data_IF_017683753987
#
_entry.id   IF_017683753987
#
_cell.length_a   1.000
_cell.length_b   1.000
_cell.length_c   1.000
_cell.angle_alpha   90.00
_cell.angle_beta   90.00
_cell.angle_gamma   90.00
#
_symmetry.space_group_name_H-M   'P 1'
#
loop_
_entity.id
_entity.type
_entity.pdbx_description
1 polymer ?
#
# COMPACT_ATOMS: atom_id res chain seq x y z
N UNK A 1 6.58 14.43 -46.45
CA UNK A 1 6.25 13.14 -46.09
C UNK A 1 7.15 12.87 -45.29
N UNK A 2 6.95 13.42 -44.12
CA UNK A 2 7.64 12.91 -42.23
C UNK A 2 6.78 13.51 -41.78
N UNK A 3 6.32 12.90 -40.51
CA UNK A 3 5.27 12.97 -39.87
C UNK A 3 5.77 13.66 -38.36
N UNK A 4 5.28 14.85 -38.00
CA UNK A 4 5.34 15.35 -36.68
C UNK A 4 4.16 14.69 -35.52
N UNK A 5 5.01 13.48 -34.79
CA UNK A 5 4.75 12.69 -34.16
C UNK A 5 4.12 13.37 -33.27
N UNK A 6 2.83 14.07 -32.53
CA UNK A 6 2.64 14.54 -31.57
C UNK A 6 2.30 13.94 -30.25
N UNK A 7 3.74 14.15 -30.05
CA UNK A 7 3.58 13.96 -28.40
C UNK A 7 2.22 14.80 -27.54
N UNK A 8 1.53 13.77 -27.74
CA UNK A 8 0.30 13.90 -26.53
C UNK A 8 1.21 14.23 -25.54
N UNK A 9 1.47 15.27 -24.96
CA UNK A 9 1.47 15.71 -22.90
C UNK A 9 0.58 15.57 -22.53
N UNK A 10 0.62 14.09 -21.99
CA UNK A 10 -0.47 13.85 -20.54
C UNK A 10 -0.62 14.55 -19.59
N UNK A 11 -1.40 15.64 -19.82
CA UNK A 11 -1.59 16.81 -18.55
C UNK A 11 -1.30 15.97 -17.19
N UNK A 12 -0.74 16.13 -16.57
CA UNK A 12 -0.29 15.35 -15.26
C UNK A 12 -1.33 14.93 -14.74
N UNK A 13 -2.81 15.74 -14.48
CA UNK A 13 -4.19 15.16 -13.85
C UNK A 13 -4.67 14.21 -14.68
N UNK A 14 -4.57 13.64 -15.96
CA UNK A 14 -4.72 12.67 -16.75
C UNK A 14 -4.00 11.26 -16.41
N UNK A 15 -2.86 11.46 -16.30
CA UNK A 15 -2.32 10.15 -16.33
C UNK A 15 -2.04 9.79 -15.00
N UNK A 16 -2.30 10.39 -13.60
CA UNK A 16 -3.03 9.86 -12.05
C UNK A 16 -4.39 9.31 -12.08
N UNK A 17 -5.47 9.88 -12.84
CA UNK A 17 -6.89 9.49 -13.33
C UNK A 17 -6.37 7.91 -13.97
N UNK A 18 -5.23 7.55 -15.26
CA UNK A 18 -5.88 6.19 -16.12
C UNK A 18 -4.53 5.43 -15.05
N UNK A 19 -3.93 5.64 -14.09
CA UNK A 19 -3.43 5.27 -13.12
C UNK A 19 -4.31 4.28 -11.70
N UNK A 20 -4.94 5.01 -11.29
CA UNK A 20 -6.19 5.08 -10.66
C UNK A 20 -7.33 4.10 -10.92
N UNK A 21 -8.08 4.67 -12.12
CA UNK A 21 -8.86 3.44 -13.35
C UNK A 21 -7.83 1.79 -13.37
N UNK A 22 -6.82 2.23 -13.77
CA UNK A 22 -6.30 0.70 -14.07
C UNK A 22 -6.05 -0.08 -12.71
N UNK A 23 -6.09 0.74 -11.47
CA UNK A 23 -5.87 0.01 -10.14
C UNK A 23 -7.07 -0.62 -9.84
N UNK A 24 -8.37 0.37 -10.47
CA UNK A 24 -9.33 -0.14 -9.98
C UNK A 24 -9.84 -1.64 -10.90
N UNK A 25 -9.74 -1.78 -11.94
CA UNK A 25 -9.89 -2.15 -12.74
C UNK A 25 -9.21 -3.81 -12.66
N UNK A 26 -8.04 -3.33 -11.69
CA UNK A 26 -7.04 -4.71 -11.26
C UNK A 26 -7.94 -5.08 -10.10
N UNK A 27 -8.62 -4.46 -9.25
CA UNK A 27 -9.12 -5.42 -8.03
C UNK A 27 -10.38 -5.30 -8.12
N UNK A 28 -11.41 -4.78 -8.95
CA UNK A 28 -12.38 -5.45 -9.58
C UNK A 28 -12.42 -6.89 -10.16
N UNK A 29 -11.03 -7.00 -10.89
CA UNK A 29 -11.00 -8.33 -11.38
C UNK A 29 -10.09 -9.32 -10.66
N UNK A 30 -9.52 -9.08 -9.86
CA UNK A 30 -9.07 -9.69 -8.24
C UNK A 30 -10.65 -10.15 -7.21
N UNK A 31 -11.20 -9.29 -7.14
CA UNK A 31 -12.56 -9.36 -6.94
C UNK A 31 -13.16 -10.45 -6.88
N UNK A 32 -13.79 -9.72 -8.70
CA UNK A 32 -14.52 -10.86 -9.40
C UNK A 32 -13.82 -12.33 -9.40
N UNK A 33 -13.08 -12.76 -9.67
CA UNK A 33 -12.11 -13.97 -9.32
C UNK A 33 -11.91 -14.61 -7.94
N UNK A 34 -12.10 -13.79 -6.84
CA UNK A 34 -12.51 -14.27 -6.06
C UNK A 34 -13.98 -14.88 -5.08
N UNK A 35 -14.36 -13.95 -5.80
CA UNK A 35 -16.10 -13.96 -5.82
C UNK A 35 -16.74 -15.56 -7.07
N UNK A 36 -16.15 -15.41 -7.96
CA UNK A 36 -15.99 -16.94 -9.05
C UNK A 36 -15.87 -18.23 -8.10
N UNK A 37 -14.82 -18.12 -6.92
CA UNK A 37 -13.69 -19.11 -6.29
C UNK A 37 -14.44 -19.65 -4.91
N UNK A 38 -14.69 -18.28 -4.48
CA UNK A 38 -14.65 -18.77 -2.96
C UNK A 38 -16.56 -18.02 -2.79
N UNK A 39 -17.63 -17.39 -3.73
CA UNK A 39 -18.43 -17.09 -3.28
C UNK A 39 -18.62 -15.27 -3.19
N UNK A 40 -19.41 -14.64 -3.44
CA UNK A 40 -19.24 -13.52 -3.32
C UNK A 40 -18.97 -12.54 -1.81
N UNK A 41 -19.49 -13.20 -0.84
CA UNK A 41 -18.90 -12.77 0.04
C UNK A 41 -18.06 -13.07 0.86
N UNK A 42 -17.86 -14.06 0.96
CA UNK A 42 -16.01 -14.85 0.91
C UNK A 42 -15.13 -13.87 -0.07
N UNK A 43 -15.63 -13.66 -1.13
CA UNK A 43 -14.71 -12.96 -1.80
C UNK A 43 -14.09 -11.34 -1.54
N UNK A 44 -15.64 -10.96 -1.36
CA UNK A 44 -15.39 -9.70 -0.67
C UNK A 44 -14.81 -9.08 0.63
N UNK A 45 -14.79 -9.99 1.48
CA UNK A 45 -14.22 -9.89 2.97
C UNK A 45 -12.65 -10.18 2.34
N UNK A 46 -12.15 -11.33 1.32
CA UNK A 46 -11.02 -11.23 1.41
C UNK A 46 -10.34 -10.65 0.40
N UNK A 47 -11.40 -9.68 -0.63
CA UNK A 47 -10.60 -8.81 -1.03
C UNK A 47 -9.96 -7.32 -0.06
N UNK A 48 -11.23 -7.31 1.10
CA UNK A 48 -10.71 -6.04 1.79
C UNK A 48 -9.55 -6.56 2.70
N UNK A 49 -9.29 -7.96 3.27
CA UNK A 49 -8.37 -8.45 3.46
C UNK A 49 -7.06 -8.24 2.99
N UNK A 50 -7.07 -8.62 1.98
CA UNK A 50 -5.86 -8.67 0.89
C UNK A 50 -5.16 -6.92 0.81
N UNK A 51 -6.37 -5.82 0.80
CA UNK A 51 -6.58 -4.62 0.15
C UNK A 51 -5.46 -4.10 1.53
N UNK A 52 -6.00 -4.38 2.85
CA UNK A 52 -5.78 -4.08 3.84
C UNK A 52 -4.40 -4.27 4.44
N UNK A 53 -3.76 -5.59 3.54
CA UNK A 53 -2.41 -6.43 3.83
C UNK A 53 -1.66 -5.35 3.22
N UNK A 54 -1.86 -4.84 1.90
CA UNK A 54 -1.17 -3.88 0.96
C UNK A 54 -0.84 -2.29 1.97
N UNK A 55 -2.08 -1.63 3.04
CA UNK A 55 -2.08 -0.77 3.78
C UNK A 55 -1.10 -0.86 4.32
N UNK A 56 -1.39 -2.04 5.65
CA UNK A 56 -0.52 -1.79 6.51
C UNK A 56 1.28 -2.79 6.46
N UNK A 57 1.53 -3.70 5.80
CA UNK A 57 2.24 -4.65 5.58
C UNK A 57 3.40 -4.21 4.27
N UNK A 58 3.20 -3.45 3.71
CA UNK A 58 3.70 -2.24 2.53
C UNK A 58 4.11 -0.82 2.49
N UNK A 59 5.60 -0.79 2.73
CA UNK A 59 6.00 0.42 2.75
C UNK A 59 5.50 1.05 1.54
N UNK A 60 4.79 1.48 1.40
CA UNK A 60 4.02 2.31 -0.19
C UNK A 60 2.92 3.30 0.45
N UNK A 61 3.44 4.39 0.24
CA UNK A 61 2.62 5.36 0.16
C UNK A 61 1.13 5.44 -0.28
N UNK A 62 1.50 4.40 -1.28
CA UNK A 62 -0.07 4.43 -2.44
C UNK A 62 -0.17 3.67 -2.21
N UNK A 63 -0.53 2.92 -1.09
CA UNK A 63 -1.00 1.21 -1.08
C UNK A 63 -2.45 1.75 -0.80
N UNK A 64 -2.76 2.74 0.04
CA UNK A 64 -3.94 3.45 0.07
C UNK A 64 -4.51 3.98 -0.54
N UNK A 65 -3.86 4.39 -2.01
CA UNK A 65 -4.35 5.31 -3.11
C UNK A 65 -5.76 4.71 -3.48
N UNK A 66 -6.46 3.80 -3.40
CA UNK A 66 -7.50 3.35 -4.08
C UNK A 66 -8.84 3.91 -3.44
N UNK A 67 -8.53 4.92 -1.66
CA UNK A 67 -9.01 5.69 -0.69
C UNK A 67 -8.64 6.68 -0.79
N UNK A 68 -7.51 6.80 -0.70
CA UNK A 68 -6.66 8.01 -0.92
C UNK A 68 -7.00 8.98 -2.00
N UNK A 69 -7.17 8.75 -2.61
CA UNK A 69 -7.31 9.03 -3.88
C UNK A 69 -8.64 10.20 -3.99
N UNK A 70 -10.08 9.10 -3.58
CA UNK A 70 -11.20 9.57 -3.34
C UNK A 70 -11.56 10.63 -2.48
N UNK A 71 -11.01 10.08 -1.25
CA UNK A 71 -10.70 10.88 0.27
C UNK A 71 -10.55 12.19 0.32
N UNK A 72 -9.28 12.36 -0.58
CA UNK A 72 -9.01 13.72 -0.83
C UNK A 72 -9.17 14.40 -1.91
N UNK A 73 -10.07 14.02 -2.50
CA UNK A 73 -10.87 14.73 -3.64
C UNK A 73 -11.81 15.15 -3.26
N UNK A 74 -12.67 14.79 -2.43
CA UNK A 74 -13.88 14.75 -1.82
C UNK A 74 -13.72 16.01 -0.38
N UNK A 75 -12.60 15.61 0.75
CA UNK A 75 -12.25 16.32 1.61
C UNK A 75 -11.32 17.60 1.13
N UNK A 76 -10.24 17.50 0.19
CA UNK A 76 -9.08 18.47 -0.15
C UNK A 76 -8.41 18.59 1.29
N UNK A 77 -8.02 17.29 1.72
CA UNK A 77 -7.54 17.06 3.25
C UNK A 77 -6.01 17.01 2.55
N UNK A 78 -4.43 17.48 3.43
CA UNK A 78 -3.46 16.66 3.13
C UNK A 78 -3.14 15.02 3.18
N UNK A 79 -2.04 14.97 2.42
CA UNK A 79 -1.92 13.49 2.32
C UNK A 79 -1.45 12.73 3.51
N UNK A 80 -0.73 13.67 4.57
CA UNK A 80 -0.72 12.78 5.95
C UNK A 80 -2.23 12.34 6.31
N UNK A 81 -2.86 13.09 6.61
CA UNK A 81 -4.25 12.61 7.47
C UNK A 81 -5.39 11.87 6.50
N UNK A 82 -5.06 11.62 4.99
CA UNK A 82 -5.66 11.03 4.38
C UNK A 82 -4.94 9.12 4.49
N UNK A 83 -3.90 9.28 4.59
CA UNK A 83 -2.90 7.94 5.28
C UNK A 83 -3.61 7.63 6.74
N UNK A 84 -3.33 8.55 7.98
CA UNK A 84 -3.78 8.26 9.16
C UNK A 84 -5.35 7.38 8.92
N UNK A 85 -6.12 8.20 8.32
CA UNK A 85 -7.78 7.38 8.19
C UNK A 85 -7.37 5.92 7.34
N UNK A 86 -6.55 6.14 6.09
CA UNK A 86 -6.61 4.42 5.71
C UNK A 86 -5.68 3.85 6.65
N UNK A 87 -5.28 4.06 7.14
CA UNK A 87 -4.53 3.07 8.59
C UNK A 87 -5.05 2.65 9.49
N UNK A 88 -6.10 3.70 9.81
CA UNK A 88 -6.80 3.42 11.07
C UNK A 88 -8.23 2.76 10.38
N UNK A 89 -8.38 2.80 9.01
CA UNK A 89 -9.43 2.05 8.43
C UNK A 89 -9.16 0.87 8.42
N UNK A 90 -8.30 0.30 8.16
CA UNK A 90 -7.33 -0.70 7.41
C UNK A 90 -7.35 -1.66 9.11
N UNK A 91 -6.52 -1.31 10.06
CA UNK A 91 -6.76 -1.33 11.52
C UNK A 91 -7.47 -2.13 12.09
N UNK A 92 -8.72 -0.75 11.83
CA UNK A 92 -10.27 -1.56 12.23
C UNK A 92 -10.85 -2.64 11.87
N UNK A 93 -10.84 -2.69 10.24
CA UNK A 93 -11.01 -4.05 9.34
C UNK A 93 -10.44 -5.16 10.03
N UNK A 94 -9.17 -4.93 10.29
CA UNK A 94 -8.69 -6.42 10.98
C UNK A 94 -9.18 -6.95 12.39
N UNK A 95 -9.30 -5.59 12.60
CA UNK A 95 -9.68 -5.92 14.59
C UNK A 95 -10.82 -6.76 14.52
N UNK A 96 -11.64 -6.06 13.58
CA UNK A 96 -13.06 -6.22 13.89
C UNK A 96 -13.16 -8.08 12.62
N UNK A 97 -12.07 -8.34 11.40
CA UNK A 97 -12.47 -9.70 10.66
C UNK A 97 -11.58 -10.56 11.47
N UNK A 98 -10.63 -10.29 12.60
CA UNK A 98 -9.99 -11.31 13.54
C UNK A 98 -10.67 -11.50 14.76
N UNK A 99 -11.99 -10.66 15.48
CA UNK A 99 -13.01 -11.00 15.90
C UNK A 99 -13.99 -12.10 15.74
N UNK A 100 -14.67 -11.57 14.36
CA UNK A 100 -15.90 -11.99 13.77
C UNK A 100 -15.59 -13.25 12.50
N UNK A 101 -14.78 -12.68 11.82
CA UNK A 101 -14.82 -13.70 10.48
C UNK A 101 -13.32 -14.07 10.20
N UNK A 102 -12.70 -14.09 11.82
CA UNK A 102 -10.87 -15.24 11.32
C UNK A 102 -11.43 -16.22 10.68
N UNK A 103 -12.13 -17.08 10.08
CA UNK A 103 -12.21 -18.41 9.00
C UNK A 103 -11.70 -17.16 7.77
N UNK A 104 -12.46 -16.40 7.19
CA UNK A 104 -11.95 -15.44 5.82
C UNK A 104 -10.23 -15.18 5.66
N UNK A 105 -9.30 -15.58 6.45
CA UNK A 105 -7.99 -15.36 6.83
C UNK A 105 -7.63 -16.79 5.73
N UNK A 106 -8.07 -17.64 5.96
CA UNK A 106 -7.65 -19.21 5.24
C UNK A 106 -7.93 -19.21 3.69
N UNK A 107 -8.31 -18.00 2.95
CA UNK A 107 -8.92 -17.60 1.40
C UNK A 107 -7.93 -18.02 0.96
N UNK A 108 -6.46 -17.23 0.89
CA UNK A 108 -5.72 -16.84 -0.25
C UNK A 108 -4.60 -16.92 0.77
N UNK A 109 -3.04 -17.29 0.32
CA UNK A 109 -1.76 -17.36 0.88
C UNK A 109 -1.95 -15.58 1.72
N UNK A 110 -2.05 -14.82 1.00
CA UNK A 110 -1.52 -13.21 1.26
C UNK A 110 -2.42 -13.08 2.94
N UNK A 111 -3.58 -13.27 2.48
CA UNK A 111 -4.34 -13.29 3.79
C UNK A 111 -4.59 -14.20 5.22
N UNK A 112 -4.02 -15.66 5.17
CA UNK A 112 -3.31 -16.18 5.93
C UNK A 112 -1.67 -15.58 6.20
N UNK A 113 -0.64 -14.79 5.71
CA UNK A 113 0.34 -14.47 5.73
C UNK A 113 0.11 -13.12 6.89
N UNK A 114 -1.12 -12.51 5.96
CA UNK A 114 -2.04 -11.24 7.08
C UNK A 114 -1.90 -11.74 8.73
N UNK A 115 -2.77 -12.94 8.27
CA UNK A 115 -3.18 -13.31 10.12
C UNK A 115 -2.23 -13.72 10.93
N UNK A 116 -1.38 -14.83 9.83
CA UNK A 116 0.14 -14.81 10.97
C UNK A 116 0.52 -13.61 11.80
N UNK A 117 0.83 -12.29 10.59
CA UNK A 117 1.61 -11.17 10.77
C UNK A 117 1.07 -10.60 12.19
N UNK A 118 -0.82 -10.56 12.22
CA UNK A 118 -1.04 -9.95 13.08
C UNK A 118 -1.40 -10.59 14.30
N UNK A 119 -1.43 -12.21 14.45
CA UNK A 119 -1.38 -13.03 15.57
C UNK A 119 -0.03 -13.26 16.02
N UNK A 120 0.96 -13.56 15.89
CA UNK A 120 1.81 -13.58 16.47
C UNK A 120 2.69 -12.06 16.54
N UNK A 121 3.06 -11.36 17.72
CA UNK A 121 3.53 -10.02 17.74
C UNK A 121 5.44 -9.89 17.49
N UNK A 122 5.63 -11.00 17.74
CA UNK A 122 7.26 -11.09 17.74
C UNK A 122 7.92 -11.73 16.56
N UNK A 123 8.31 -11.92 16.08
CA UNK A 123 8.87 -10.61 15.23
C UNK A 123 8.10 -9.75 14.71
N UNK A 124 6.75 -10.42 14.09
CA UNK A 124 5.80 -9.62 12.84
C UNK A 124 5.78 -8.85 12.79
N UNK A 125 5.61 -7.78 13.82
CA UNK A 125 4.75 -6.38 13.96
C UNK A 125 6.11 -5.41 13.95
N UNK A 126 6.76 -5.79 13.88
CA UNK A 126 8.54 -5.00 12.91
C UNK A 126 7.80 -5.35 11.68
N UNK A 127 7.37 -6.01 11.13
CA UNK A 127 6.72 -5.73 9.47
C UNK A 127 5.79 -4.44 9.05
N UNK A 128 5.11 -4.55 10.33
CA UNK A 128 3.88 -3.49 10.60
C UNK A 128 4.69 -2.08 10.80
N UNK A 129 5.40 -1.85 12.15
CA UNK A 129 6.02 -0.97 12.60
C UNK A 129 6.96 -0.30 10.70
N UNK A 130 8.01 -1.15 11.07
CA UNK A 130 8.60 -0.35 9.50
C UNK A 130 7.75 -0.19 8.60
N UNK A 131 6.82 -1.08 7.61
CA UNK A 131 6.04 -0.42 6.84
C UNK A 131 5.98 1.14 7.36
N UNK A 132 4.76 1.31 8.59
CA UNK A 132 4.15 2.33 8.88
C UNK A 132 5.48 3.30 8.91
N UNK A 133 6.61 3.33 9.58
CA UNK A 133 7.57 4.29 9.48
C UNK A 133 7.89 4.49 8.05
N UNK A 134 8.10 3.92 7.03
CA UNK A 134 8.33 3.89 5.68
C UNK A 134 7.49 4.67 5.01
N UNK A 135 5.77 4.66 5.46
CA UNK A 135 4.96 5.20 4.51
C UNK A 135 5.10 6.69 5.12
N UNK A 136 4.87 6.96 6.83
CA UNK A 136 4.67 7.59 7.40
C UNK A 136 5.44 8.98 6.51
N UNK A 137 6.94 8.28 6.99
CA UNK A 137 8.22 9.48 6.39
C UNK A 137 8.26 9.49 5.15
N UNK A 138 8.31 8.69 4.56
CA UNK A 138 8.23 8.86 3.05
C UNK A 138 6.88 9.96 2.63
N UNK A 139 5.93 10.08 3.29
CA UNK A 139 4.94 10.99 2.68
C UNK A 139 5.37 12.72 3.60
N UNK A 140 5.51 12.77 4.65
CA UNK A 140 6.33 13.61 5.86
C UNK A 140 7.35 14.93 4.60
N UNK A 141 8.27 13.41 4.10
CA UNK A 141 9.28 14.24 3.02
C UNK A 141 8.70 14.50 2.19
N UNK A 142 8.26 13.97 1.30
CA UNK A 142 7.33 14.44 0.08
C UNK A 142 6.49 15.62 0.20
N UNK A 143 5.82 16.15 0.95
CA UNK A 143 5.31 17.00 1.44
C UNK A 143 6.17 18.25 2.01
N UNK A 144 7.17 18.11 2.68
CA UNK A 144 8.51 19.79 2.74
C UNK A 144 9.29 19.37 2.02
N UNK A 145 9.58 18.35 1.09
CA UNK A 145 9.74 18.23 -0.45
C UNK A 145 9.22 19.61 -1.68
N UNK A 146 7.59 19.48 -1.37
CA UNK A 146 7.28 20.34 -2.53
C UNK A 146 6.84 21.33 -1.91
N UNK A 147 6.41 21.84 -0.26
CA UNK A 147 6.13 23.16 -0.17
C UNK A 147 7.80 23.88 0.26
N UNK A 148 8.86 23.35 0.40
CA UNK A 148 10.33 24.39 0.09
C UNK A 148 10.65 24.28 -1.34
N UNK A 149 9.91 23.31 -1.81
CA UNK A 149 10.15 23.59 -3.55
C UNK A 149 9.26 24.98 -4.18
N UNK A 150 8.97 25.08 -3.56
CA UNK A 150 7.48 26.24 -3.87
C UNK A 150 7.93 27.89 -2.90
N UNK A 151 9.00 27.84 -2.04
CA UNK A 151 9.70 28.94 -1.38
C UNK A 151 11.14 28.53 -0.99
N UNK A 152 11.81 28.82 -2.28
CA UNK A 152 12.89 29.52 -2.77
C UNK A 152 14.48 28.93 -1.92
N UNK A 153 14.87 27.74 -2.88
CA UNK A 153 16.71 28.00 -2.89
C UNK A 153 16.87 26.76 -3.26
N UNK A 154 17.00 26.95 -4.60
CA UNK A 154 17.25 25.56 -5.54
C UNK A 154 18.73 24.84 -5.30
N UNK A 155 19.37 24.91 -5.09
CA UNK A 155 21.08 24.53 -4.84
C UNK A 155 21.41 23.46 -3.58
N UNK A 156 20.69 23.38 -2.72
CA UNK A 156 21.27 22.40 -1.61
C UNK A 156 19.77 21.14 -1.21
N UNK A 157 19.22 21.15 -1.98
CA UNK A 157 18.31 20.24 -2.19
C UNK A 157 18.58 18.55 -3.06
N UNK A 158 19.65 18.22 -4.27
CA UNK A 158 20.08 17.28 -4.71
C UNK A 158 20.50 16.33 -3.79
N UNK A 159 21.36 16.74 -2.77
CA UNK A 159 22.57 16.18 -2.07
C UNK A 159 21.13 15.45 -0.96
N UNK A 160 20.14 15.70 -0.49
CA UNK A 160 19.64 15.20 0.51
C UNK A 160 18.67 13.89 -0.13
N UNK A 161 17.56 13.89 -1.03
CA UNK A 161 16.54 13.57 -2.22
C UNK A 161 17.00 12.49 -2.44
N UNK A 162 18.45 12.05 -2.71
CA UNK A 162 19.03 10.87 -3.19
C UNK A 162 19.46 9.75 -1.85
N UNK A 163 19.74 10.62 -0.60
CA UNK A 163 19.90 9.71 0.82
C UNK A 163 18.64 9.19 1.24
N UNK A 164 17.23 9.88 0.60
CA UNK A 164 15.78 9.34 1.20
C UNK A 164 15.55 8.25 0.35
N UNK A 165 16.06 8.06 -0.70
CA UNK A 165 15.89 7.19 -1.97
C UNK A 165 16.17 5.98 -1.96
N UNK A 166 17.16 6.67 -1.34
CA UNK A 166 18.25 4.87 -0.74
C UNK A 166 18.02 4.10 0.44
N UNK A 167 17.38 4.97 1.50
CA UNK A 167 16.53 5.35 2.86
C UNK A 167 15.52 3.84 2.73
N UNK A 168 14.83 4.33 1.68
CA UNK A 168 13.25 4.27 1.14
C UNK A 168 13.30 2.57 0.58
N UNK A 169 14.40 2.59 -0.19
CA UNK A 169 14.89 1.68 -0.75
C UNK A 169 15.27 0.46 0.32
N UNK A 170 15.96 0.79 0.85
CA UNK A 170 16.85 0.09 2.21
C UNK A 170 15.67 -0.62 3.45
N UNK A 171 14.30 0.33 3.36
CA UNK A 171 13.60 -0.25 4.34
C UNK A 171 12.54 -1.42 2.89
N UNK A 172 12.26 -1.30 1.89
CA UNK A 172 11.73 -2.01 1.48
C UNK A 172 12.76 -3.22 1.14
N UNK A 173 13.73 -3.20 1.21
CA UNK A 173 14.70 -4.41 1.30
C UNK A 173 14.86 -5.43 2.51
N UNK A 174 14.68 -4.61 3.39
CA UNK A 174 14.57 -5.05 4.92
C UNK A 174 13.03 -5.62 5.28
N UNK A 175 11.64 -5.57 4.86
CA UNK A 175 10.61 -5.60 4.70
C UNK A 175 10.84 -6.87 3.89
N UNK A 176 11.28 -7.00 2.54
CA UNK A 176 11.25 -8.08 1.91
C UNK A 176 11.85 -9.36 2.71
N UNK A 177 13.47 -8.53 3.19
CA UNK A 177 14.08 -10.02 4.00
C UNK A 177 13.00 -10.58 5.54
N UNK A 178 12.19 -10.04 6.20
CA UNK A 178 11.41 -9.85 6.89
C UNK A 178 10.26 -10.89 6.21
N UNK A 179 9.93 -10.73 5.33
CA UNK A 179 8.92 -11.72 4.74
C UNK A 179 9.64 -12.97 4.47
N UNK A 180 10.71 -13.19 3.69
CA UNK A 180 11.40 -14.30 3.64
C UNK A 180 11.48 -15.00 4.59
N UNK A 181 12.24 -14.60 5.72
CA UNK A 181 12.57 -15.02 7.11
C UNK A 181 10.53 -15.41 7.63
N UNK A 182 9.72 -15.03 7.47
CA UNK A 182 8.20 -15.30 7.81
C UNK A 182 7.96 -16.47 6.79
N UNK A 183 8.18 -16.35 5.68
CA UNK A 183 7.80 -17.63 4.91
C UNK A 183 8.52 -19.26 5.26
N UNK A 184 9.88 -18.75 5.58
CA UNK A 184 10.73 -19.90 5.60
C UNK A 184 10.20 -20.45 7.62
N UNK A 185 10.11 -19.32 8.45
CA UNK A 185 9.83 -19.84 9.76
C UNK A 185 8.48 -20.36 9.87
N UNK A 186 7.33 -20.25 9.22
CA UNK A 186 6.36 -20.56 9.32
C UNK A 186 6.19 -22.07 8.13
N UNK A 187 7.59 -22.34 7.75
CA UNK A 187 6.99 -23.47 6.76
C UNK A 187 6.28 -23.52 6.10
N UNK A 188 5.45 -22.56 5.16
CA UNK A 188 4.86 -22.44 4.48
C UNK A 188 4.78 -22.92 3.16
N UNK A 189 6.44 -23.60 3.09
CA UNK A 189 6.68 -24.51 1.71
C UNK A 189 6.29 -26.22 1.95
N UNK A 190 5.78 -26.94 3.05
CA UNK A 190 5.27 -28.06 3.29
C UNK A 190 4.37 -28.34 2.78
N UNK A 191 2.90 -28.03 2.78
CA UNK A 191 1.94 -28.35 1.87
C UNK A 191 1.77 -28.06 0.40
N UNK A 192 2.40 -28.47 -0.14
CA UNK A 192 2.70 -28.45 -1.59
C UNK A 192 2.24 -30.19 -2.13
#
# INVERSE_FOLDING_TARGET
MTDHVGKKTLHPRKQVLYKFVLLCVLLVSYFAYLSFKYGVATGGVASVLTWSFFVLCTPIADAGFLLDFPLRLIFGIRMLFSEIAIWTLAITVNVVALLFFAEYYETTKLTMLLQAILTTPYPYWAIILLSGTGTFLSIRFADELMDVAHHRDRNFFHRHAFKHEILIIVFFVVVIIGYYELIVSLDIEKDF
#
